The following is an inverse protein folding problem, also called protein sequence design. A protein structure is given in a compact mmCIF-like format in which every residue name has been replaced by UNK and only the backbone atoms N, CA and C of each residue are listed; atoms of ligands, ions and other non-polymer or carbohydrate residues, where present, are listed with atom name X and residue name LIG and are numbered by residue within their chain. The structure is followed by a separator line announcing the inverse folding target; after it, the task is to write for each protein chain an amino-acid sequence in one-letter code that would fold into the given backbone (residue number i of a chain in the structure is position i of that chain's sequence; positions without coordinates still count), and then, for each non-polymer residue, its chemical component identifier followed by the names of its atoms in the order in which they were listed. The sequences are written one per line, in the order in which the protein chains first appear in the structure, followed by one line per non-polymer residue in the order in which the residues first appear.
data_IF_291925561258
#
_entry.id   IF_291925561258
#
_cell.length_a   1.000
_cell.length_b   1.000
_cell.length_c   1.000
_cell.angle_alpha   90.00
_cell.angle_beta   90.00
_cell.angle_gamma   90.00
#
_symmetry.space_group_name_H-M   'P 1'
#
loop_
_entity.id
_entity.type
_entity.pdbx_description
1 polymer ?
#
# COMPACT_ATOMS: atom_id res chain seq x y z
N UNK A 1 25.92 31.14 5.92
CA UNK A 1 25.21 30.89 7.75
C UNK A 1 23.86 31.43 7.18
N UNK A 2 22.85 30.82 6.58
CA UNK A 2 21.40 30.58 5.67
C UNK A 2 20.74 29.31 6.02
N UNK A 3 21.14 27.79 6.47
CA UNK A 3 20.36 26.82 5.84
C UNK A 3 20.19 26.27 7.34
N UNK A 4 20.12 26.87 8.83
CA UNK A 4 19.75 26.03 9.86
C UNK A 4 18.23 26.45 10.53
N UNK A 5 17.84 27.40 9.55
CA UNK A 5 15.77 27.93 9.69
C UNK A 5 14.66 26.97 9.30
N UNK A 6 15.29 26.50 7.95
CA UNK A 6 14.12 25.85 7.48
C UNK A 6 13.81 24.57 8.56
N UNK A 7 14.63 23.44 8.68
CA UNK A 7 14.61 22.86 9.64
C UNK A 7 13.88 22.61 10.85
N UNK A 8 14.21 23.56 11.09
CA UNK A 8 13.27 24.33 12.59
C UNK A 8 12.22 24.13 12.28
N UNK A 9 11.43 25.24 11.43
CA UNK A 9 9.92 25.12 11.04
C UNK A 9 9.55 23.72 10.63
N UNK A 10 10.50 22.74 9.74
CA UNK A 10 9.67 21.64 9.69
C UNK A 10 9.66 20.74 10.86
N UNK A 11 10.97 20.63 11.69
CA UNK A 11 10.53 19.84 12.75
C UNK A 11 8.87 20.38 13.68
N UNK A 12 8.83 21.58 13.91
CA UNK A 12 7.57 22.12 14.66
C UNK A 12 6.34 22.13 13.86
N UNK A 13 6.26 21.64 12.56
CA UNK A 13 5.36 21.09 11.34
C UNK A 13 4.66 19.94 12.02
N UNK A 14 6.01 18.65 11.95
CA UNK A 14 5.44 17.57 12.58
C UNK A 14 5.47 17.28 13.74
N UNK A 15 5.64 17.78 14.27
CA UNK A 15 5.19 17.86 16.13
C UNK A 15 3.84 19.23 16.44
N UNK A 16 3.15 19.60 15.45
CA UNK A 16 1.92 20.17 15.39
C UNK A 16 0.66 19.38 14.56
N UNK A 17 1.25 18.27 14.19
CA UNK A 17 0.10 17.53 13.84
C UNK A 17 -0.01 16.59 14.94
N UNK A 18 0.01 16.25 16.36
CA UNK A 18 0.14 15.17 16.90
C UNK A 18 -0.73 16.25 18.19
N UNK A 19 -0.22 17.41 18.09
CA UNK A 19 -1.56 17.79 19.06
C UNK A 19 -3.00 18.29 19.05
N UNK A 20 -3.78 18.60 17.55
CA UNK A 20 -4.68 18.60 17.55
C UNK A 20 -5.65 18.66 18.67
N UNK A 21 -6.19 18.98 19.43
CA UNK A 21 -7.82 18.76 19.77
C UNK A 21 -8.83 17.59 19.46
N UNK A 22 -9.33 16.80 19.96
CA UNK A 22 -10.25 16.14 19.05
C UNK A 22 -11.15 16.97 18.59
N UNK A 23 -11.25 17.15 17.15
CA UNK A 23 -12.34 18.37 16.59
C UNK A 23 -13.67 16.87 16.48
N UNK A 24 -14.39 17.18 17.78
CA UNK A 24 -15.81 16.77 17.58
C UNK A 24 -16.37 16.48 16.17
N UNK A 25 -16.35 17.86 15.51
CA UNK A 25 -16.69 17.73 14.21
C UNK A 25 -16.14 16.79 13.00
N UNK A 26 -15.03 16.70 13.29
CA UNK A 26 -14.10 15.47 12.27
C UNK A 26 -14.68 14.12 12.70
N UNK A 27 -14.62 14.09 14.37
CA UNK A 27 -14.94 12.90 14.47
C UNK A 27 -16.19 12.45 13.97
N UNK A 28 -16.95 13.00 14.17
CA UNK A 28 -18.57 12.90 13.45
C UNK A 28 -18.53 12.47 12.11
N UNK A 29 -17.93 12.96 11.81
CA UNK A 29 -17.57 13.01 10.06
C UNK A 29 -16.80 11.45 10.11
N UNK A 30 -16.23 11.70 10.35
CA UNK A 30 -15.37 10.07 10.05
C UNK A 30 -16.29 8.77 11.04
N UNK A 31 -16.66 8.60 11.79
CA UNK A 31 -18.04 7.84 11.73
C UNK A 31 -19.07 7.75 10.69
N UNK A 32 -19.68 8.87 10.24
CA UNK A 32 -20.46 9.02 9.36
C UNK A 32 -19.67 8.38 8.14
N UNK A 33 -18.83 9.01 7.83
CA UNK A 33 -18.57 8.07 6.57
C UNK A 33 -17.83 6.41 6.91
N UNK A 34 -17.51 5.95 7.78
CA UNK A 34 -17.49 4.57 8.23
C UNK A 34 -18.78 3.86 8.37
N UNK A 35 -19.83 4.53 8.37
CA UNK A 35 -21.19 4.16 8.64
C UNK A 35 -21.74 3.90 7.03
N UNK A 36 -21.40 4.71 6.11
CA UNK A 36 -21.65 4.68 4.89
C UNK A 36 -21.35 3.83 3.66
N UNK A 37 -19.83 3.82 4.46
CA UNK A 37 -18.76 2.45 3.80
C UNK A 37 -20.04 1.24 4.29
N UNK A 38 -20.44 0.86 5.51
CA UNK A 38 -20.83 -0.27 5.89
C UNK A 38 -22.72 -0.24 4.96
N UNK A 39 -23.20 0.45 5.13
CA UNK A 39 -24.60 0.54 3.93
C UNK A 39 -24.25 0.49 2.95
N UNK A 40 -23.48 0.55 2.24
CA UNK A 40 -22.90 0.15 1.00
C UNK A 40 -22.10 -0.96 0.54
N UNK A 41 -21.44 -1.59 1.69
CA UNK A 41 -21.15 -3.21 1.92
C UNK A 41 -22.16 -4.13 2.09
N UNK A 42 -23.35 -3.81 2.71
CA UNK A 42 -24.23 -4.37 2.85
C UNK A 42 -25.64 -4.58 1.41
N UNK A 43 -25.48 -3.41 1.09
CA UNK A 43 -26.27 -2.82 -0.63
C UNK A 43 -25.36 -3.50 -1.69
N UNK A 44 -24.22 -3.74 -1.64
CA UNK A 44 -23.96 -4.58 -2.56
C UNK A 44 -23.15 -5.97 -2.56
N UNK A 45 -23.83 -6.84 -1.38
CA UNK A 45 -23.78 -8.01 -0.66
C UNK A 45 -22.14 -8.09 -0.96
N UNK A 46 -21.49 -7.52 0.14
CA UNK A 46 -20.56 -8.14 0.30
C UNK A 46 -19.80 -8.98 1.36
N UNK A 47 -19.18 -9.97 1.32
CA UNK A 47 -18.95 -10.70 2.53
C UNK A 47 -19.00 -10.58 3.70
N UNK A 48 -19.76 -11.53 4.60
CA UNK A 48 -20.08 -11.21 6.14
C UNK A 48 -19.21 -10.77 6.65
N UNK A 49 -17.81 -11.59 6.33
CA UNK A 49 -16.65 -11.31 7.13
C UNK A 49 -16.52 -9.37 7.34
N UNK A 50 -16.56 -9.15 6.00
CA UNK A 50 -16.13 -7.69 5.41
C UNK A 50 -17.15 -6.62 6.21
N UNK A 51 -18.63 -7.11 6.56
CA UNK A 51 -19.40 -6.29 7.04
C UNK A 51 -19.23 -6.39 8.52
N UNK A 52 -19.29 -7.37 9.06
CA UNK A 52 -18.87 -7.97 10.46
C UNK A 52 -17.91 -7.07 10.65
N UNK A 53 -16.37 -7.31 10.15
CA UNK A 53 -15.52 -6.05 10.61
C UNK A 53 -15.70 -4.83 10.32
N UNK A 54 -16.34 -4.66 9.56
CA UNK A 54 -16.64 -2.72 9.42
C UNK A 54 -17.87 -2.39 10.52
N UNK A 55 -18.71 -3.22 10.85
CA UNK A 55 -19.59 -2.97 11.93
C UNK A 55 -18.39 -2.77 13.90
N UNK A 56 -17.55 -3.77 13.52
CA UNK A 56 -16.76 -4.10 14.42
C UNK A 56 -15.71 -2.86 14.92
N UNK A 57 -15.24 -2.32 13.91
CA UNK A 57 -14.51 -1.13 13.57
C UNK A 57 -15.08 0.32 14.35
N UNK A 58 -16.28 0.40 13.05
CA UNK A 58 -17.11 1.40 13.75
C UNK A 58 -17.69 1.23 15.16
N UNK A 59 -17.71 0.37 15.75
CA UNK A 59 -17.94 -0.04 17.36
C UNK A 59 -16.87 0.57 18.23
N UNK A 60 -15.66 0.16 17.61
CA UNK A 60 -14.29 0.65 18.46
C UNK A 60 -13.83 2.34 18.56
N UNK A 61 -14.47 2.48 17.01
CA UNK A 61 -14.58 4.34 17.11
C UNK A 61 -15.20 5.00 17.93
N UNK A 62 -16.71 4.34 17.77
CA UNK A 62 -17.40 5.26 18.96
C UNK A 62 -17.18 4.97 20.15
N UNK A 63 -17.34 3.61 20.76
CA UNK A 63 -16.70 3.19 22.33
C UNK A 63 -15.14 3.12 22.72
N UNK A 64 -14.20 2.26 22.09
CA UNK A 64 -13.60 2.21 22.77
C UNK A 64 -12.04 3.49 22.66
N UNK A 65 -11.72 4.20 21.25
CA UNK A 65 -11.32 5.01 20.74
C UNK A 65 -11.00 6.36 21.39
N UNK A 66 -12.20 7.02 21.85
CA UNK A 66 -12.53 8.02 22.53
C UNK A 66 -11.85 8.09 23.74
N UNK A 67 -12.67 7.22 24.64
CA UNK A 67 -12.15 7.04 26.32
C UNK A 67 -10.62 7.16 26.11
N UNK A 68 -10.27 5.93 25.34
CA UNK A 68 -8.90 5.58 25.80
C UNK A 68 -7.75 6.73 25.41
N UNK A 69 -8.10 7.15 23.99
CA UNK A 69 -7.56 8.85 23.41
C UNK A 69 -7.42 10.19 24.89
N UNK A 70 -8.32 10.05 25.45
CA UNK A 70 -8.53 11.03 26.53
C UNK A 70 -7.84 10.78 27.98
N UNK A 71 -7.95 9.29 28.05
CA UNK A 71 -7.12 8.93 29.02
C UNK A 71 -5.23 8.77 29.02
N UNK A 72 -5.00 7.91 27.62
CA UNK A 72 -3.70 8.28 27.51
C UNK A 72 -3.12 8.74 26.14
N UNK A 73 -3.68 9.66 25.47
CA UNK A 73 -3.60 9.68 24.11
C UNK A 73 -3.62 9.34 22.86
N UNK A 74 -3.11 9.44 21.89
CA UNK A 74 -3.79 9.44 20.53
C UNK A 74 -2.89 8.18 20.19
N UNK A 75 -1.40 7.57 20.33
CA UNK A 75 -0.42 7.05 20.32
C UNK A 75 -1.51 5.40 21.15
N UNK A 76 -1.62 5.03 22.21
CA UNK A 76 -1.87 4.72 23.21
C UNK A 76 -3.24 4.03 22.64
N UNK A 77 -3.93 4.94 22.60
CA UNK A 77 -5.54 4.78 21.77
C UNK A 77 -6.09 3.98 20.57
N UNK A 78 -5.20 4.38 19.56
CA UNK A 78 -5.22 3.44 18.35
C UNK A 78 -4.18 2.07 18.65
N UNK A 79 -3.00 1.70 19.33
CA UNK A 79 -2.68 0.44 19.76
C UNK A 79 -3.63 -0.32 20.83
N UNK A 80 -4.32 0.20 21.49
CA UNK A 80 -5.56 -0.39 22.28
C UNK A 80 -6.57 -0.99 21.25
N UNK A 81 -7.37 -0.21 20.45
CA UNK A 81 -8.21 0.10 19.30
C UNK A 81 -8.03 -1.39 18.87
N UNK A 82 -6.78 -1.20 18.21
CA UNK A 82 -6.42 -2.18 16.88
C UNK A 82 -6.19 -3.22 17.56
N UNK A 83 -5.77 -3.66 18.81
CA UNK A 83 -5.53 -4.99 19.57
C UNK A 83 -6.92 -5.79 19.79
N UNK A 84 -7.92 -5.54 20.39
CA UNK A 84 -9.28 -5.03 20.29
C UNK A 84 -9.58 -5.85 18.65
N UNK A 85 -9.78 -4.91 17.79
CA UNK A 85 -10.07 -5.69 16.40
C UNK A 85 -9.27 -6.44 15.83
N UNK A 86 -8.00 -6.41 16.37
CA UNK A 86 -6.83 -7.38 15.58
C UNK A 86 -7.83 -9.03 16.59
N UNK A 87 -8.20 -9.37 17.63
CA UNK A 87 -8.58 -10.31 18.51
C UNK A 87 -10.02 -10.90 17.44
N UNK A 88 -11.11 -9.97 16.78
CA UNK A 88 -11.72 -9.84 15.98
C UNK A 88 -11.39 -10.73 14.31
N UNK A 89 -10.40 -9.90 13.96
CA UNK A 89 -10.04 -10.00 12.64
C UNK A 89 -9.21 -10.96 12.20
N UNK A 90 -8.31 -12.10 13.04
CA UNK A 90 -7.44 -12.89 12.05
C UNK A 90 -8.84 -14.25 11.44
N UNK A 91 -8.86 -13.82 10.36
CA UNK A 91 -9.68 -14.26 9.32
C UNK A 91 -9.69 -14.88 7.89
N UNK A 92 -10.14 -15.74 6.76
CA UNK A 92 -10.22 -15.53 6.15
C UNK A 92 -11.21 -14.91 5.32
N UNK A 93 -10.89 -13.46 4.47
CA UNK A 93 -12.26 -12.94 3.63
C UNK A 93 -12.17 -13.11 2.08
N UNK A 94 -13.33 -13.37 1.81
CA UNK A 94 -13.70 -13.23 0.21
C UNK A 94 -13.53 -12.33 0.10
N UNK A 95 -12.46 -11.98 -1.37
CA UNK A 95 -13.05 -11.09 -2.26
C UNK A 95 -14.44 -10.50 -2.71
N UNK A 96 -14.92 -9.48 -2.90
CA UNK A 96 -15.89 -8.49 -3.48
C UNK A 96 -16.61 -9.59 -4.75
N UNK A 97 -17.66 -9.87 -4.60
CA UNK A 97 -18.01 -10.19 -6.21
C UNK A 97 -17.99 -9.34 -7.50
N UNK A 98 -17.42 -9.42 -8.86
CA UNK A 98 -17.80 -11.26 -9.14
C UNK A 98 -15.89 -11.83 -8.78
N UNK A 99 -14.91 -11.26 -8.27
CA UNK A 99 -13.62 -11.95 -7.81
C UNK A 99 -14.12 -13.00 -7.17
N UNK A 100 -13.35 -14.29 -7.16
CA UNK A 100 -13.32 -15.62 -6.33
C UNK A 100 -12.34 -16.17 -5.37
N UNK A 101 -11.17 -14.60 -5.16
CA UNK A 101 -10.10 -14.70 -4.12
C UNK A 101 -10.39 -14.67 -3.19
N UNK A 102 -9.53 -15.00 -1.99
CA UNK A 102 -9.69 -15.00 -0.43
C UNK A 102 -8.35 -14.24 0.03
N UNK A 103 -8.48 -13.69 1.02
CA UNK A 103 -7.47 -13.07 1.86
C UNK A 103 -7.27 -13.47 3.11
N UNK A 104 -6.01 -13.92 3.62
CA UNK A 104 -6.04 -13.82 5.21
C UNK A 104 -5.42 -12.96 5.68
N UNK A 105 -6.47 -12.11 6.38
CA UNK A 105 -5.74 -10.98 7.56
C UNK A 105 -6.15 -11.54 8.97
N UNK A 106 -4.52 -10.82 9.15
CA UNK A 106 -4.40 -11.43 11.13
C UNK A 106 -4.11 -9.81 11.85
N UNK A 107 -4.52 -8.66 10.96
CA UNK A 107 -4.18 -7.81 12.03
C UNK A 107 -5.28 -6.63 11.53
N UNK A 108 -5.64 -5.91 12.21
CA UNK A 108 -6.32 -4.88 11.92
C UNK A 108 -5.44 -3.90 10.72
N UNK A 109 -4.65 -3.50 10.90
CA UNK A 109 -3.91 -2.90 9.76
C UNK A 109 -3.91 -3.60 7.98
N UNK A 110 -4.29 -4.67 8.25
CA UNK A 110 -4.63 -5.26 6.80
C UNK A 110 -6.06 -4.91 6.72
N UNK A 111 -6.97 -4.17 6.83
CA UNK A 111 -8.39 -3.84 6.33
C UNK A 111 -7.61 -2.08 5.78
N UNK A 112 -7.27 -1.01 5.86
CA UNK A 112 -7.07 -0.13 4.96
C UNK A 112 -6.90 -0.38 4.01
N UNK A 113 -5.14 -1.55 3.65
CA UNK A 113 -5.06 -1.70 1.78
C UNK A 113 -6.42 -2.18 1.28
N UNK A 114 -7.08 -3.13 1.65
CA UNK A 114 -8.56 -4.00 1.66
C UNK A 114 -9.72 -2.94 0.78
N UNK A 115 -9.86 -1.88 1.99
CA UNK A 115 -10.59 -0.75 1.98
C UNK A 115 -10.25 -0.25 0.41
N UNK A 116 -8.97 0.00 0.54
CA UNK A 116 -8.24 1.32 -0.45
C UNK A 116 -8.81 0.50 -1.98
N UNK A 117 -7.64 -0.27 -1.81
CA UNK A 117 -7.75 -1.51 -3.15
C UNK A 117 -8.97 -1.88 -3.87
N UNK A 118 -10.05 -2.83 -2.53
CA UNK A 118 -11.74 -3.08 -3.60
C UNK A 118 -12.67 -2.75 -3.20
N UNK A 119 -12.93 -1.84 -2.19
CA UNK A 119 -13.92 -0.58 -2.08
C UNK A 119 -13.94 1.05 -2.49
N UNK A 120 -12.26 1.64 -2.18
CA UNK A 120 -12.35 2.33 -3.01
C UNK A 120 -11.84 2.65 -4.76
N UNK A 121 -11.24 1.36 -4.83
CA UNK A 121 -10.57 1.51 -5.98
C UNK A 121 -9.63 2.22 -6.82
N UNK A 122 -8.69 2.58 -5.78
CA UNK A 122 -7.62 3.96 -5.73
C UNK A 122 -6.60 3.57 -6.69
N UNK A 123 -6.43 2.41 -7.12
CA UNK A 123 -5.29 1.24 -8.25
C UNK A 123 -6.52 1.32 -9.73
N UNK A 124 -7.31 1.62 -9.76
CA UNK A 124 -8.03 0.87 -10.89
C UNK A 124 -8.47 -0.49 -11.52
N UNK A 125 -8.81 -1.06 -10.87
CA UNK A 125 -8.57 -1.98 -11.32
C UNK A 125 -9.48 -2.91 -12.60
N UNK A 126 -10.27 -2.04 -13.12
CA UNK A 126 -10.54 -1.82 -14.37
C UNK A 126 -9.27 -2.10 -15.35
N UNK A 127 -8.42 -1.36 -15.07
CA UNK A 127 -7.23 -1.56 -16.02
C UNK A 127 -6.40 -3.06 -16.20
N UNK A 128 -6.49 -3.80 -15.51
CA UNK A 128 -6.32 -5.02 -14.96
C UNK A 128 -6.85 -6.33 -16.05
N UNK A 129 -6.41 -6.98 -17.21
CA UNK A 129 -6.90 -7.57 -17.98
C UNK A 129 -6.56 -8.89 -17.94
N UNK A 130 -7.10 -9.49 -18.90
CA UNK A 130 -6.81 -10.94 -18.74
C UNK A 130 -5.09 -11.00 -19.67
N UNK A 131 -4.52 -12.00 -19.10
CA UNK A 131 -2.91 -12.39 -20.21
C UNK A 131 -1.89 -11.42 -19.82
N UNK A 132 -2.42 -10.38 -18.98
CA UNK A 132 -1.36 -9.40 -18.79
C UNK A 132 0.13 -9.51 -17.58
N UNK A 133 0.83 -9.35 -17.71
CA UNK A 133 2.22 -9.05 -16.57
C UNK A 133 2.37 -8.07 -16.30
N UNK A 134 2.14 -8.19 -14.94
CA UNK A 134 2.05 -7.02 -13.83
C UNK A 134 3.38 -7.43 -13.03
N UNK A 135 3.93 -6.40 -12.29
CA UNK A 135 4.57 -6.03 -11.36
C UNK A 135 3.85 -4.87 -10.13
N UNK A 136 3.95 -5.78 -8.68
CA UNK A 136 3.58 -5.06 -7.90
C UNK A 136 4.89 -4.83 -7.00
N UNK A 137 5.38 -3.86 -6.99
CA UNK A 137 6.63 -2.89 -5.61
C UNK A 137 5.66 -2.81 -5.06
N UNK A 138 5.86 -3.74 -3.69
CA UNK A 138 5.62 -3.01 -2.46
C UNK A 138 4.28 -3.75 -2.25
N UNK A 139 4.57 -5.53 -2.38
CA UNK A 139 3.16 -6.09 -2.26
C UNK A 139 2.61 -6.03 -0.72
N UNK A 140 3.69 -5.87 0.05
CA UNK A 140 2.72 -6.04 1.58
C UNK A 140 2.56 -7.70 1.81
N UNK A 141 1.25 -7.59 2.29
CA UNK A 141 0.64 -8.66 2.54
C UNK A 141 0.53 -9.64 1.30
N UNK A 142 0.11 -8.73 0.09
CA UNK A 142 -0.83 -9.31 -0.74
C UNK A 142 -1.82 -9.15 -1.17
N UNK A 143 -2.40 -7.94 -0.90
CA UNK A 143 -3.88 -7.25 -1.33
C UNK A 143 -3.72 -7.25 -2.28
N UNK A 144 -2.81 -6.53 -3.45
CA UNK A 144 -3.17 -5.89 -4.81
C UNK A 144 -2.80 -7.26 -5.63
N UNK A 145 -1.68 -8.13 -4.83
CA UNK A 145 -1.11 -9.32 -5.81
C UNK A 145 -2.36 -10.05 -6.07
N UNK A 146 -3.51 -10.18 -5.08
CA UNK A 146 -4.37 -11.41 -5.02
C UNK A 146 -5.44 -10.52 -6.24
N UNK A 147 -5.62 -9.73 -5.88
CA UNK A 147 -6.79 -9.23 -7.25
C UNK A 147 -5.86 -9.06 -8.18
N UNK A 148 -4.93 -9.02 -8.54
CA UNK A 148 -4.16 -8.95 -9.89
C UNK A 148 -3.71 -10.48 -10.39
N UNK A 149 -3.69 -11.30 -9.41
CA UNK A 149 -3.26 -12.36 -9.79
C UNK A 149 -4.65 -13.21 -10.76
N UNK A 150 -5.62 -12.87 -9.83
CA UNK A 150 -7.22 -13.36 -10.35
C UNK A 150 -7.66 -12.99 -11.74
N UNK A 151 -7.13 -11.22 -11.98
CA UNK A 151 -7.86 -10.49 -12.94
C UNK A 151 -7.05 -10.77 -14.18
N UNK A 152 -5.75 -10.90 -14.34
CA UNK A 152 -4.93 -11.57 -15.30
C UNK A 152 -4.72 -12.88 -15.49
N UNK A 153 -5.23 -13.75 -14.61
CA UNK A 153 -5.56 -15.10 -14.78
C UNK A 153 -4.35 -15.78 -15.41
N UNK A 154 -4.63 -17.21 -15.92
CA UNK A 154 -3.59 -18.20 -15.94
C UNK A 154 -2.45 -17.82 -17.25
N UNK A 155 -2.82 -16.95 -18.17
CA UNK A 155 -2.06 -16.78 -19.33
C UNK A 155 -1.40 -15.12 -18.91
N UNK A 156 -1.16 -15.05 -18.21
CA UNK A 156 -0.58 -13.56 -17.11
C UNK A 156 0.24 -13.59 -16.59
N UNK A 157 1.18 -12.99 -15.58
CA UNK A 157 1.98 -13.03 -14.62
C UNK A 157 2.06 -12.05 -13.94
N UNK A 158 2.13 -12.42 -12.46
CA UNK A 158 2.37 -11.06 -11.23
C UNK A 158 3.67 -11.48 -11.03
N UNK A 159 4.08 -10.62 -10.58
CA UNK A 159 5.78 -10.43 -9.80
C UNK A 159 4.95 -9.46 -8.64
N UNK A 160 5.20 -10.11 -7.70
CA UNK A 160 5.34 -9.67 -6.41
C UNK A 160 6.54 -9.40 -5.39
N UNK A 161 6.49 -8.13 -5.25
CA UNK A 161 7.75 -8.08 -4.43
C UNK A 161 7.59 -6.87 -2.93
N UNK A 162 8.15 -7.71 -2.01
CA UNK A 162 8.04 -7.23 -0.47
C UNK A 162 9.57 -7.67 -0.11
N UNK A 163 9.78 -6.39 0.72
CA UNK A 163 11.20 -6.78 1.66
C UNK A 163 11.06 -7.32 2.66
N UNK A 164 9.68 -6.88 3.43
CA UNK A 164 9.90 -6.92 5.00
C UNK A 164 9.49 -8.27 4.59
N UNK A 165 10.38 -9.39 6.07
CA UNK A 165 10.43 -10.80 5.68
C UNK A 165 9.00 -11.25 6.18
N UNK A 166 8.41 -10.14 7.47
CA UNK A 166 6.92 -11.12 7.64
C UNK A 166 5.71 -10.50 6.84
N UNK A 167 5.74 -9.40 6.31
CA UNK A 167 4.77 -9.25 5.47
C UNK A 167 4.92 -10.05 4.13
N UNK A 168 6.39 -10.36 3.77
CA UNK A 168 6.66 -11.37 2.69
C UNK A 168 5.77 -12.68 2.70
N UNK A 169 6.32 -13.54 3.79
CA UNK A 169 5.17 -14.93 4.81
C UNK A 169 4.07 -14.89 4.10
N UNK A 170 3.61 -14.09 5.04
CA UNK A 170 1.98 -13.33 4.48
C UNK A 170 1.66 -13.31 3.45
N UNK A 171 2.45 -12.52 2.27
CA UNK A 171 2.01 -12.41 0.87
C UNK A 171 1.95 -14.16 0.62
N UNK A 172 3.12 -14.86 0.95
CA UNK A 172 3.20 -16.34 0.46
C UNK A 172 1.91 -17.06 0.92
N UNK A 173 1.65 -17.05 2.43
CA UNK A 173 0.10 -17.30 2.61
C UNK A 173 -0.94 -17.24 1.94
N UNK A 174 -0.98 -16.25 1.36
CA UNK A 174 -2.27 -15.48 0.76
C UNK A 174 -2.04 -16.11 -1.21
N UNK A 175 -1.04 -16.28 -1.23
CA UNK A 175 -0.83 -16.46 -2.62
C UNK A 175 -1.60 -18.27 -2.81
N UNK A 176 -0.68 -18.96 -1.93
CA UNK A 176 -0.83 -20.21 -1.29
C UNK A 176 -2.37 -20.60 -1.24
N UNK A 177 -3.32 -19.67 -0.50
CA UNK A 177 -4.72 -19.46 -0.06
C UNK A 177 -5.85 -20.16 -1.28
N UNK A 178 -5.27 -19.43 -2.41
CA UNK A 178 -5.79 -18.87 -4.01
C UNK A 178 -5.47 -19.98 -4.65
N UNK A 179 -4.63 -20.99 -4.38
CA UNK A 179 -3.43 -21.88 -5.26
C UNK A 179 -3.09 -21.11 -6.71
N UNK A 180 -2.41 -19.54 -6.59
CA UNK A 180 -1.81 -19.16 -7.56
C UNK A 180 -1.01 -19.64 -8.11
N UNK A 181 -0.69 -19.73 -9.73
CA UNK A 181 0.65 -20.29 -10.04
C UNK A 181 1.15 -19.60 -10.85
N UNK A 182 0.61 -18.57 -11.40
CA UNK A 182 0.67 -17.19 -11.96
C UNK A 182 1.51 -15.96 -11.56
N UNK A 183 2.04 -16.07 -9.90
CA UNK A 183 2.33 -15.39 -9.29
C UNK A 183 3.96 -15.94 -9.38
N UNK A 184 4.97 -14.86 -9.41
CA UNK A 184 6.38 -15.14 -8.80
C UNK A 184 6.66 -14.38 -7.56
N UNK A 185 6.98 -13.90 -6.65
CA UNK A 185 7.16 -13.30 -5.69
C UNK A 185 8.55 -13.17 -5.21
N UNK A 186 9.18 -12.44 -4.53
CA UNK A 186 10.41 -12.10 -3.79
C UNK A 186 10.94 -10.94 -2.81
N UNK A 187 11.40 -12.15 -2.02
CA UNK A 187 11.69 -11.13 -0.92
C UNK A 187 13.06 -9.97 -0.58
N UNK A 188 13.01 -8.85 -1.68
CA UNK A 188 13.79 -7.81 -1.84
C UNK A 188 12.98 -6.60 -1.86
N UNK A 189 13.73 -5.56 -2.35
CA UNK A 189 13.41 -4.53 -2.30
C UNK A 189 13.32 -3.60 -3.19
N UNK A 190 13.08 -2.67 -4.35
CA UNK A 190 13.42 -2.89 -5.76
C UNK A 190 14.17 -0.88 -4.79
N UNK A 191 15.04 -0.45 -5.95
CA UNK A 191 15.46 0.74 -5.87
C UNK A 191 16.59 1.30 -7.49
N UNK A 192 16.73 1.74 -7.44
CA UNK A 192 17.91 2.32 -8.33
C UNK A 192 19.85 2.20 -8.49
N UNK A 193 19.90 1.22 -7.74
CA UNK A 193 21.07 0.08 -7.74
C UNK A 193 20.55 -1.40 -7.29
N UNK A 194 21.93 -2.04 -6.96
CA UNK A 194 21.75 -3.58 -6.73
C UNK A 194 22.94 -3.32 -5.08
N UNK A 195 22.41 -4.10 -4.56
CA UNK A 195 23.33 -4.74 -3.12
C UNK A 195 22.07 -4.66 -1.67
N UNK A 196 22.38 -3.84 -0.97
CA UNK A 196 21.95 -4.22 0.00
C UNK A 196 21.50 -2.71 1.02
N UNK A 197 20.33 -2.36 1.34
CA UNK A 197 19.68 -1.32 2.37
C UNK A 197 18.64 -1.48 3.45
N UNK A 198 19.13 -0.55 4.20
CA UNK A 198 18.58 -0.23 5.54
C UNK A 198 16.82 -0.03 5.36
N UNK A 199 15.69 -0.83 5.35
CA UNK A 199 14.39 -0.87 5.62
C UNK A 199 14.16 -0.74 7.37
N UNK A 200 13.57 0.86 7.08
CA UNK A 200 13.12 1.30 8.85
C UNK A 200 11.77 0.53 8.79
N UNK A 201 11.41 0.63 9.68
CA UNK A 201 10.42 0.09 10.71
C UNK A 201 9.47 1.57 10.97
N UNK A 202 8.56 1.88 10.75
CA UNK A 202 7.47 2.94 10.98
C UNK A 202 6.55 1.99 11.93
N UNK A 203 5.91 3.02 12.95
CA UNK A 203 4.99 2.57 13.88
C UNK A 203 3.06 2.42 13.53
N UNK A 204 3.19 2.91 12.21
CA UNK A 204 1.79 2.98 11.79
C UNK A 204 1.55 2.08 10.85
N UNK A 205 2.40 2.76 9.83
CA UNK A 205 1.64 1.95 8.18
C UNK A 205 3.10 2.03 7.29
N UNK A 206 3.35 0.62 7.29
CA UNK A 206 4.37 0.34 5.68
C UNK A 206 5.42 0.44 6.56
N UNK A 207 6.75 0.20 5.89
CA UNK A 207 8.40 0.09 6.15
C UNK A 207 8.97 0.89 4.94
N UNK A 208 9.46 1.68 5.47
CA UNK A 208 10.23 2.57 4.54
C UNK A 208 11.97 2.41 3.89
N UNK A 209 12.66 2.48 2.73
CA UNK A 209 13.94 2.48 2.52
C UNK A 209 14.32 4.49 2.92
N UNK A 210 13.65 4.89 3.45
CA UNK A 210 13.63 6.48 3.22
C UNK A 210 13.51 6.66 4.57
N UNK A 211 12.27 6.70 4.82
CA UNK A 211 11.55 6.98 6.61
C UNK A 211 12.37 6.89 7.16
N UNK A 212 13.21 7.27 8.12
CA UNK A 212 13.72 6.97 9.56
C UNK A 212 12.40 7.49 10.88
N UNK A 213 11.69 6.84 11.24
CA UNK A 213 10.95 6.75 12.55
C UNK A 213 11.78 6.78 13.71
N UNK A 214 12.89 5.85 13.81
CA UNK A 214 13.74 5.60 14.69
C UNK A 214 14.79 4.45 13.91
N UNK A 215 16.18 5.65 13.83
CA UNK A 215 17.37 5.36 13.08
C UNK A 215 17.55 4.16 13.92
N UNK A 216 17.75 3.54 14.92
CA UNK A 216 17.93 2.23 15.23
C UNK A 216 17.22 0.85 14.90
N UNK A 217 16.06 0.92 14.44
CA UNK A 217 15.20 -0.15 14.33
C UNK A 217 14.88 0.08 12.97
N UNK A 218 16.26 -0.92 12.49
CA UNK A 218 15.56 -1.48 10.45
C UNK A 218 16.35 -2.95 10.46
N UNK A 219 16.15 -3.05 9.33
CA UNK A 219 16.40 -4.58 9.07
C UNK A 219 17.13 -4.36 7.63
N UNK A 220 18.52 -5.02 7.72
CA UNK A 220 19.16 -5.55 6.10
C UNK A 220 18.51 -6.06 5.27
N UNK A 221 18.01 -5.59 4.06
CA UNK A 221 17.10 -6.00 2.40
C UNK A 221 18.13 -6.28 1.53
N UNK A 222 18.20 -7.44 1.05
CA UNK A 222 18.45 -7.20 -0.32
C UNK A 222 17.84 -6.23 -1.13
N UNK A 223 18.47 -5.43 -2.14
CA UNK A 223 18.08 -4.46 -3.28
C UNK A 223 18.43 -4.87 -4.54
N UNK A 224 17.61 -4.58 -5.49
CA UNK A 224 18.04 -4.44 -6.88
C UNK A 224 17.19 -3.48 -7.42
N UNK A 225 17.28 -3.41 -9.06
CA UNK A 225 16.84 -2.09 -10.38
C UNK A 225 15.84 -3.30 -10.61
N UNK A 226 14.37 -2.56 -10.79
CA UNK A 226 13.67 -3.39 -11.87
C UNK A 226 14.12 -4.02 -13.24
N UNK A 227 15.01 -3.15 -13.74
CA UNK A 227 15.65 -3.57 -14.95
C UNK A 227 16.45 -4.63 -14.67
N UNK A 228 16.82 -4.62 -13.63
CA UNK A 228 17.88 -6.20 -12.98
C UNK A 228 16.73 -7.47 -13.27
N UNK A 229 15.28 -7.27 -12.17
CA UNK A 229 14.36 -8.07 -12.31
C UNK A 229 13.92 -8.52 -12.94
N UNK A 230 13.73 -7.68 -14.18
CA UNK A 230 13.19 -8.02 -15.27
C UNK A 230 14.23 -9.00 -16.00
N UNK A 231 15.56 -8.27 -15.99
CA UNK A 231 16.46 -9.52 -17.32
C UNK A 231 16.50 -10.61 -16.49
N UNK A 232 16.40 -11.04 -15.00
CA UNK A 232 16.69 -12.00 -14.29
C UNK A 232 15.78 -13.25 -14.88
N UNK A 233 14.31 -12.76 -14.59
CA UNK A 233 12.78 -13.54 -14.94
C UNK A 233 13.03 -13.34 -16.44
N UNK A 234 13.76 -12.50 -17.38
CA UNK A 234 13.44 -13.06 -18.85
C UNK A 234 12.18 -12.51 -18.91
N UNK A 235 11.59 -11.58 -18.51
CA UNK A 235 10.51 -11.05 -18.53
C UNK A 235 9.81 -10.01 -20.23
N UNK A 236 9.70 -10.98 -21.15
CA UNK A 236 9.46 -9.94 -22.96
C UNK A 236 9.36 -8.84 -22.29
N UNK A 237 7.89 -8.40 -22.08
CA UNK A 237 7.07 -7.20 -22.49
C UNK A 237 6.40 -7.33 -20.24
N UNK A 238 6.11 -6.14 -20.09
CA UNK A 238 5.25 -5.83 -19.20
C UNK A 238 4.39 -4.46 -19.15
N UNK A 239 3.17 -5.13 -18.73
CA UNK A 239 1.92 -4.19 -18.93
C UNK A 239 2.12 -2.94 -18.21
N UNK A 240 1.94 -3.90 -16.50
CA UNK A 240 1.41 -2.68 -15.72
C UNK A 240 2.81 -3.27 -14.58
N UNK A 241 2.97 -1.59 -13.70
CA UNK A 241 3.56 -1.55 -12.79
C UNK A 241 3.23 -0.65 -11.87
N UNK A 242 2.61 -1.54 -10.48
CA UNK A 242 2.31 -0.85 -9.41
C UNK A 242 3.51 -0.42 -8.82
N UNK A 243 3.55 0.47 -7.95
CA UNK A 243 4.40 0.99 -7.14
C UNK A 243 3.95 1.55 -5.91
N UNK A 244 4.13 1.07 -4.68
CA UNK A 244 4.07 1.81 -3.16
C UNK A 244 4.57 1.24 -2.43
N UNK A 245 5.63 2.15 -2.03
CA UNK A 245 7.63 1.57 -1.51
C UNK A 245 7.36 2.28 -0.04
N UNK A 246 6.31 3.74 -0.15
CA UNK A 246 6.23 4.89 1.45
C UNK A 246 7.40 5.38 1.55
N UNK A 247 7.50 5.91 0.14
CA UNK A 247 8.58 7.08 -0.48
C UNK A 247 9.62 6.63 -0.76
N UNK A 248 10.05 5.70 -1.27
CA UNK A 248 10.75 4.81 -2.52
C UNK A 248 10.75 5.00 -3.76
N UNK A 249 9.55 5.64 -4.09
CA UNK A 249 8.73 5.35 -5.66
C UNK A 249 10.15 5.91 -6.49
N UNK A 250 10.39 7.28 -6.80
CA UNK A 250 11.48 7.42 -7.23
C UNK A 250 12.49 6.92 -7.45
N UNK A 251 13.68 6.47 -6.58
CA UNK A 251 14.64 5.46 -6.76
C UNK A 251 14.07 3.89 -7.98
N UNK A 252 12.87 3.94 -7.11
CA UNK A 252 12.25 2.56 -8.26
C UNK A 252 11.80 2.61 -9.17
N UNK A 253 11.45 4.20 -9.77
CA UNK A 253 11.31 4.79 -11.35
C UNK A 253 12.97 4.60 -11.98
N UNK A 254 13.84 5.02 -11.13
CA UNK A 254 15.07 5.18 -11.64
C UNK A 254 15.77 4.11 -11.62
N UNK A 255 15.43 2.82 -11.23
CA UNK A 255 16.13 1.69 -11.53
C UNK A 255 15.36 1.19 -12.53
N UNK A 256 14.46 1.63 -13.50
CA UNK A 256 13.47 1.11 -14.14
C UNK A 256 13.44 1.59 -15.50
N UNK A 257 14.84 2.32 -15.56
CA UNK A 257 14.59 3.17 -17.18
C UNK A 257 15.30 2.94 -18.34
N UNK A 258 15.32 1.05 -18.40
CA UNK A 258 15.52 0.39 -19.70
C UNK A 258 13.63 -0.31 -19.99
N UNK A 259 13.74 -0.52 -18.59
CA UNK A 259 12.23 -0.91 -18.53
C UNK A 259 11.31 0.07 -19.46
N UNK A 260 10.94 1.17 -18.69
CA UNK A 260 10.46 2.15 -19.00
C UNK A 260 10.36 2.42 -20.64
N UNK A 261 11.52 2.34 -21.17
CA UNK A 261 11.74 2.63 -22.65
C UNK A 261 11.53 1.37 -23.63
N UNK A 262 11.37 0.07 -23.00
CA UNK A 262 11.55 -0.72 -23.93
C UNK A 262 10.02 -1.19 -24.04
N UNK A 263 9.03 -0.74 -22.83
CA UNK A 263 7.60 -0.90 -23.03
C UNK A 263 6.75 0.72 -23.25
N UNK A 264 6.84 0.77 -24.79
CA UNK A 264 6.03 2.05 -24.53
C UNK A 264 4.42 2.30 -24.30
N UNK A 265 3.23 0.75 -24.40
CA UNK A 265 2.39 0.71 -23.26
C UNK A 265 2.45 0.37 -22.01
N UNK A 266 3.25 0.53 -21.43
CA UNK A 266 3.63 0.57 -20.04
C UNK A 266 2.52 1.04 -18.94
N UNK A 267 1.22 0.97 -18.39
CA UNK A 267 0.74 1.70 -17.33
C UNK A 267 1.54 1.57 -16.07
N UNK A 268 1.46 2.54 -15.18
CA UNK A 268 2.09 2.82 -14.11
C UNK A 268 1.21 3.10 -12.93
N UNK A 269 1.10 2.97 -11.92
CA UNK A 269 0.19 3.10 -10.87
C UNK A 269 1.17 3.04 -9.56
N UNK A 270 1.02 5.09 -9.28
CA UNK A 270 2.55 5.23 -8.47
C UNK A 270 1.78 5.76 -6.80
N UNK A 271 1.96 5.25 -6.10
CA UNK A 271 1.57 5.73 -4.37
C UNK A 271 2.81 7.05 -4.38
N UNK A 272 2.12 8.13 -4.57
CA UNK A 272 3.19 9.46 -4.60
C UNK A 272 2.52 10.50 -3.83
N UNK A 273 2.06 9.96 -2.11
CA UNK A 273 1.64 11.20 -1.59
C UNK A 273 2.83 10.66 0.06
N UNK A 274 3.22 9.97 0.33
CA UNK A 274 4.78 10.03 1.45
C UNK A 274 4.97 11.02 1.32
N UNK A 275 5.77 11.77 0.67
CA UNK A 275 5.97 13.67 1.22
C UNK A 275 5.75 14.51 0.24
N UNK A 276 5.27 16.12 0.36
CA UNK A 276 5.33 16.21 -0.33
C UNK A 276 5.29 17.15 -1.54
N UNK A 277 6.30 16.96 -2.39
CA UNK A 277 7.26 17.37 -3.61
C UNK A 277 7.11 15.97 -4.41
N UNK A 278 6.37 14.66 -3.74
CA UNK A 278 6.96 13.16 -4.37
C UNK A 278 6.03 13.60 -5.62
N UNK A 279 4.76 13.72 -5.91
CA UNK A 279 3.47 14.02 -6.57
C UNK A 279 4.76 14.78 -8.11
N UNK A 280 4.84 15.84 -7.57
CA UNK A 280 5.47 16.69 -8.10
C UNK A 280 6.75 16.38 -9.05
N UNK A 281 7.96 15.39 -8.15
CA UNK A 281 8.98 14.85 -8.69
C UNK A 281 8.81 13.68 -9.52
N UNK A 282 7.81 12.48 -9.72
CA UNK A 282 7.46 11.26 -9.99
C UNK A 282 6.75 11.81 -11.36
N UNK A 283 5.98 12.69 -11.45
CA UNK A 283 5.31 13.44 -12.69
C UNK A 283 6.36 14.28 -13.74
N UNK A 284 7.48 15.01 -13.23
CA UNK A 284 8.56 15.46 -13.47
C UNK A 284 9.07 14.45 -14.17
N UNK A 285 9.90 12.98 -13.64
CA UNK A 285 10.60 12.24 -14.04
C UNK A 285 9.81 11.57 -15.08
N UNK A 286 8.83 11.40 -15.42
CA UNK A 286 7.56 10.39 -16.04
C UNK A 286 7.41 11.36 -17.24
N UNK A 287 7.49 12.63 -17.19
CA UNK A 287 6.41 13.36 -18.22
C UNK A 287 8.03 13.34 -19.26
N UNK A 288 9.34 13.94 -18.57
CA UNK A 288 10.58 13.80 -19.12
C UNK A 288 10.85 12.56 -20.28
N UNK A 289 10.15 11.65 -19.65
CA UNK A 289 10.09 10.19 -20.25
C UNK A 289 9.13 9.61 -21.41
N UNK A 290 8.04 11.04 -21.87
CA UNK A 290 7.30 10.67 -22.84
C UNK A 290 5.65 10.24 -22.18
N UNK A 291 5.81 9.77 -21.23
CA UNK A 291 4.94 9.14 -20.01
C UNK A 291 3.58 11.05 -19.88
N UNK A 292 2.28 10.41 -20.33
CA UNK A 292 1.47 11.40 -19.74
C UNK A 292 0.52 10.95 -18.41
N UNK A 293 0.89 11.81 -17.69
CA UNK A 293 0.30 11.57 -15.79
C UNK A 293 -1.10 12.51 -15.70
N UNK A 294 -1.62 11.12 -14.84
CA UNK A 294 -3.00 11.73 -14.66
C UNK A 294 -2.87 12.17 -12.45
N UNK A 295 -3.36 12.78 -12.15
CA UNK A 295 -2.85 12.17 -10.61
C UNK A 295 -4.33 12.32 -9.91
N UNK A 296 -4.83 11.21 -8.96
CA UNK A 296 -5.71 11.16 -8.78
C UNK A 296 -6.27 11.90 -7.40
N UNK A 297 -7.45 11.95 -6.38
CA UNK A 297 -7.26 12.74 -5.41
C UNK A 297 -6.61 12.40 -4.16
N UNK A 298 -5.95 11.02 -4.16
CA UNK A 298 -5.79 9.99 -3.34
C UNK A 298 -4.27 10.06 -3.08
N UNK A 299 -3.80 11.01 -4.04
CA UNK A 299 -2.19 10.88 -4.02
C UNK A 299 -1.49 10.02 -5.33
N UNK A 300 -2.38 8.77 -6.31
CA UNK A 300 -1.95 8.08 -6.89
C UNK A 300 -1.51 8.95 -8.61
N UNK A 301 -0.59 8.70 -8.77
CA UNK A 301 -0.03 9.31 -10.27
C UNK A 301 -0.22 7.79 -10.81
N UNK A 302 -0.70 8.26 -12.35
CA UNK A 302 -1.18 7.08 -13.23
C UNK A 302 -0.48 7.83 -14.28
N UNK A 303 0.00 6.88 -15.31
CA UNK A 303 0.23 7.27 -16.52
C UNK A 303 -1.11 6.50 -17.54
N UNK A 304 -1.74 7.42 -18.81
CA UNK A 304 -2.22 7.77 -19.25
C UNK A 304 -2.45 7.24 -21.01
#
# INVERSE_FOLDING_TARGET
MRNFGKNKKMKNKIQRKDSYPLRISWWFKDINNKFLVLLHLIKFRCPSEVIKYQFMYLLTDIFIYPPVRIIFGKIKARRIGGSFLGFFCSSIFSLPFPLKGKLLMKSWTDHGPYEEIYIKDIYSQKILKGGMNVIDVGANIGVYTVLAAEKVGKNGKVIAIEPETENYKRLIENIQLNNFRNVISQNIGLTDHEGFEKLYFSSFVGHSLIFQEDKNSYIKVPVKTIDKLVEELNLKKIDIIKIDTEGSELPVLKGAEKTLKSNPNLKLIIAAEHYPSEIEEVCQFLNKRGFKTKVSRDGIVMTV
#
